data_IF_944674166983
#
_entry.id   IF_944674166983
#
_cell.length_a   1.000
_cell.length_b   1.000
_cell.length_c   1.000
_cell.angle_alpha   90.00
_cell.angle_beta   90.00
_cell.angle_gamma   90.00
#
_symmetry.space_group_name_H-M   'P 1'
#
loop_
_entity.id
_entity.type
_entity.pdbx_description
1 polymer ?
#
# COMPACT_ATOMS: atom_id res chain seq x y z
N UNK A 1 -3.59 -15.40 -10.05
CA UNK A 1 -3.94 -14.01 -9.74
C UNK A 1 -2.64 -13.47 -9.31
N UNK A 2 -2.06 -12.38 -10.03
CA UNK A 2 -0.61 -12.16 -9.67
C UNK A 2 -0.99 -11.00 -8.96
N UNK A 3 -0.09 -9.93 -7.83
CA UNK A 3 -0.43 -8.40 -7.68
C UNK A 3 0.38 -7.86 -8.70
N UNK A 4 -0.24 -7.01 -9.33
CA UNK A 4 0.56 -5.87 -10.71
C UNK A 4 0.41 -4.67 -10.31
N UNK A 5 1.13 -4.05 -10.35
CA UNK A 5 0.65 -2.38 -10.06
C UNK A 5 -0.18 -1.42 -10.32
N UNK A 6 -1.27 -1.76 -11.15
CA UNK A 6 -2.53 -1.61 -11.39
C UNK A 6 -3.27 -1.76 -10.23
N UNK A 7 -3.39 -3.09 -10.04
CA UNK A 7 -3.99 -3.86 -9.04
C UNK A 7 -3.58 -3.52 -7.15
N UNK A 8 -2.72 -2.63 -7.28
CA UNK A 8 -2.03 -2.16 -5.94
C UNK A 8 -2.85 -0.96 -5.68
N UNK A 9 -2.71 -0.47 -6.78
CA UNK A 9 -3.09 1.35 -7.01
C UNK A 9 -4.35 1.53 -6.78
N UNK A 10 -5.38 0.66 -7.53
CA UNK A 10 -6.71 0.53 -6.96
C UNK A 10 -7.22 0.02 -5.74
N UNK A 11 -6.55 -0.66 -4.74
CA UNK A 11 -6.52 -1.21 -3.69
C UNK A 11 -6.23 -0.21 -2.56
N UNK A 12 -4.81 0.90 -2.84
CA UNK A 12 -4.34 2.25 -2.44
C UNK A 12 -5.10 2.71 -2.04
N UNK A 13 -6.31 3.40 -3.63
CA UNK A 13 -6.85 4.43 -3.34
C UNK A 13 -8.54 4.22 -2.93
N UNK A 14 -8.92 3.09 -2.86
CA UNK A 14 -9.84 2.49 -2.62
C UNK A 14 -10.05 2.47 -0.70
N UNK A 15 -8.77 2.46 -0.23
CA UNK A 15 -8.30 2.19 1.10
C UNK A 15 -8.27 3.69 1.60
N UNK A 16 -7.64 4.71 0.77
CA UNK A 16 -7.35 5.72 0.92
C UNK A 16 -8.41 6.32 1.25
N UNK A 17 -9.52 6.49 0.29
CA UNK A 17 -11.07 7.05 0.27
C UNK A 17 -12.16 6.87 1.32
N UNK A 18 -11.39 5.12 1.72
CA UNK A 18 -12.65 5.04 2.80
C UNK A 18 -12.14 4.95 4.25
N UNK A 19 -10.70 5.13 4.28
CA UNK A 19 -10.08 6.02 5.72
C UNK A 19 -10.37 7.49 5.66
N UNK A 20 -10.58 8.38 4.43
CA UNK A 20 -11.05 9.55 4.46
C UNK A 20 -12.73 9.71 4.28
N UNK A 21 -13.60 9.20 4.19
CA UNK A 21 -14.49 9.22 3.49
C UNK A 21 -15.14 9.47 2.47
N UNK A 22 -13.90 9.87 1.81
CA UNK A 22 -14.07 10.70 0.24
C UNK A 22 -14.63 9.65 -1.17
N UNK A 23 -14.96 10.24 -2.02
CA UNK A 23 -15.13 9.09 -3.59
C UNK A 23 -14.06 8.91 -3.91
N UNK A 24 -13.88 7.42 -4.20
CA UNK A 24 -12.17 7.05 -4.86
C UNK A 24 -11.82 8.18 -5.91
N UNK A 25 -13.03 8.89 -6.85
CA UNK A 25 -12.31 9.46 -8.03
C UNK A 25 -11.58 11.21 -7.27
N UNK A 26 -12.16 11.26 -6.35
CA UNK A 26 -11.12 12.20 -5.69
C UNK A 26 -9.52 11.97 -5.03
N UNK A 27 -9.19 10.64 -5.14
CA UNK A 27 -8.36 10.21 -4.85
C UNK A 27 -7.26 9.79 -6.32
N UNK A 28 -6.31 10.78 -6.79
CA UNK A 28 -5.33 10.22 -7.44
C UNK A 28 -4.23 10.17 -7.57
N UNK A 29 -3.54 8.84 -8.22
CA UNK A 29 -2.16 8.15 -7.21
C UNK A 29 -1.31 9.62 -7.95
N UNK A 30 -0.36 9.96 -7.61
CA UNK A 30 0.96 11.29 -8.01
C UNK A 30 2.05 10.01 -8.27
N UNK A 31 2.54 9.10 -7.83
CA UNK A 31 3.66 8.17 -8.38
C UNK A 31 3.05 6.75 -7.62
N UNK A 32 4.01 6.00 -8.33
CA UNK A 32 4.06 4.62 -7.90
C UNK A 32 5.44 3.75 -8.45
N UNK A 33 6.28 3.70 -7.24
CA UNK A 33 7.20 3.10 -7.14
C UNK A 33 7.69 1.94 -6.28
N UNK A 34 8.33 1.01 -7.41
CA UNK A 34 8.64 -0.25 -6.46
C UNK A 34 9.71 -0.26 -5.45
N UNK A 35 9.58 -0.73 -4.16
CA UNK A 35 10.42 -0.46 -3.30
C UNK A 35 10.55 -1.90 -2.28
N UNK A 36 11.57 -1.96 -1.88
CA UNK A 36 12.03 -2.78 -0.99
C UNK A 36 12.12 -2.65 0.57
N UNK A 37 11.02 -3.24 1.15
CA UNK A 37 10.33 -2.98 2.57
C UNK A 37 11.45 -3.70 3.42
N UNK A 38 11.87 -2.89 4.50
CA UNK A 38 13.06 -4.21 5.91
C UNK A 38 11.79 -4.97 6.63
N UNK A 39 10.88 -5.20 6.58
CA UNK A 39 9.72 -5.48 6.96
C UNK A 39 9.04 -5.44 6.57
N UNK A 40 7.93 -6.96 6.70
CA UNK A 40 6.59 -7.45 5.83
C UNK A 40 5.16 -6.28 5.95
N UNK A 41 5.27 -5.59 7.06
CA UNK A 41 4.41 -4.51 7.26
C UNK A 41 4.51 -3.47 6.02
N UNK A 42 5.29 -3.27 5.45
CA UNK A 42 5.53 -2.60 3.84
C UNK A 42 5.36 -1.10 5.08
N UNK A 43 6.18 -0.98 5.28
CA UNK A 43 5.70 0.58 6.23
C UNK A 43 4.61 0.91 6.88
N UNK A 44 3.55 0.01 6.79
CA UNK A 44 2.55 0.73 7.78
C UNK A 44 2.30 -0.76 9.01
N UNK A 45 3.27 -0.39 10.02
CA UNK A 45 3.06 -1.40 11.07
C UNK A 45 1.74 -1.35 11.93
N UNK A 46 0.96 -2.87 12.40
CA UNK A 46 0.28 -2.56 13.21
C UNK A 46 0.46 -2.20 14.52
N UNK A 47 -0.08 -1.26 15.44
CA UNK A 47 0.10 -1.13 16.87
C UNK A 47 0.07 -2.84 17.72
N UNK A 48 1.13 -2.89 18.36
CA UNK A 48 0.77 -3.91 18.85
C UNK A 48 1.00 -5.36 18.19
N UNK A 49 1.39 -5.79 16.99
CA UNK A 49 2.05 -6.60 15.90
C UNK A 49 3.38 -6.67 15.71
N UNK A 50 4.26 -7.73 16.23
CA UNK A 50 5.48 -7.36 15.50
C UNK A 50 5.77 -8.36 14.27
N UNK A 51 5.86 -7.43 13.02
CA UNK A 51 5.88 -8.05 11.53
C UNK A 51 7.27 -8.27 11.35
N UNK A 52 7.65 -9.68 10.62
CA UNK A 52 8.41 -10.24 10.73
C UNK A 52 9.76 -9.98 9.97
N UNK A 53 10.84 -9.40 9.92
CA UNK A 53 11.99 -8.51 9.68
C UNK A 53 12.13 -9.20 8.16
N UNK A 54 12.00 -9.21 7.21
CA UNK A 54 12.37 -9.94 6.05
C UNK A 54 12.10 -8.87 5.08
N UNK A 55 13.05 -8.45 3.79
CA UNK A 55 13.03 -7.70 3.15
C UNK A 55 11.91 -7.78 1.99
N UNK A 56 11.13 -7.38 2.07
CA UNK A 56 9.92 -7.48 1.33
C UNK A 56 9.74 -6.45 0.23
N UNK A 57 9.52 -7.04 -1.22
CA UNK A 57 9.11 -6.11 -2.77
C UNK A 57 7.63 -6.05 -2.64
N UNK A 58 7.66 -4.59 -2.58
CA UNK A 58 6.14 -4.25 -3.07
C UNK A 58 6.27 -2.55 -3.69
N UNK A 59 5.27 -1.82 -3.43
CA UNK A 59 5.14 -0.80 -4.37
C UNK A 59 4.53 0.85 -3.07
N UNK A 60 5.25 1.86 -3.06
CA UNK A 60 5.21 2.80 -2.42
C UNK A 60 3.87 3.51 -3.57
N UNK A 61 3.07 3.63 -2.94
CA UNK A 61 2.17 4.45 -3.75
C UNK A 61 1.14 5.33 -3.06
#
# INVERSE_FOLDING_TARGET
>A
MGFDQDSAAVRARSDLAGRLGIAENEVSVASINGREFPDMSLGAPVKGEMSAQMIANGWQI
#
